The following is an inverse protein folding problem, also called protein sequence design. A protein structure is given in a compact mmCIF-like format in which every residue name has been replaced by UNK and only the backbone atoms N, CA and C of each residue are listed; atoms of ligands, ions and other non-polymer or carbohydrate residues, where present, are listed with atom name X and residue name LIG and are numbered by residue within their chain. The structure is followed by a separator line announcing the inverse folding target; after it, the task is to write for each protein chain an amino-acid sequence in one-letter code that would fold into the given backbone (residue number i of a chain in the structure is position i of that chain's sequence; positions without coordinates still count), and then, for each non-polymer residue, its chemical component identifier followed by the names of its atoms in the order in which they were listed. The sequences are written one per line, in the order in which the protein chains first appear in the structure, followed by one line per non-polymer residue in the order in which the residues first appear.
data_IF_111049719621
#
_entry.id   IF_111049719621
#
_cell.length_a   1.000
_cell.length_b   1.000
_cell.length_c   1.000
_cell.angle_alpha   90.00
_cell.angle_beta   90.00
_cell.angle_gamma   90.00
#
_symmetry.space_group_name_H-M   'P 1'
#
loop_
_entity.id
_entity.type
_entity.pdbx_description
1 polymer ?
#
# COMPACT_ATOMS: atom_id res chain seq x y z
N UNK A 1 -23.55 24.31 -56.05
CA UNK A 1 -24.43 24.24 -54.93
C UNK A 1 -23.86 23.96 -53.17
N UNK A 2 -24.42 25.33 -52.85
CA UNK A 2 -23.90 25.71 -51.90
C UNK A 2 -25.29 25.15 -51.01
N UNK A 3 -24.93 24.47 -49.47
CA UNK A 3 -25.54 23.96 -48.40
C UNK A 3 -25.32 24.92 -47.17
N UNK A 4 -25.94 25.75 -47.00
CA UNK A 4 -25.47 26.50 -45.65
C UNK A 4 -25.87 25.60 -44.39
N UNK A 5 -25.05 25.42 -43.37
CA UNK A 5 -25.49 25.19 -42.03
C UNK A 5 -25.70 25.95 -41.21
N UNK A 6 -26.72 26.40 -40.38
CA UNK A 6 -27.52 27.56 -39.87
C UNK A 6 -26.75 27.09 -38.06
N UNK A 7 -26.05 28.27 -37.07
CA UNK A 7 -26.33 28.59 -36.04
C UNK A 7 -27.31 28.79 -35.24
N UNK A 8 -27.45 27.61 -34.08
CA UNK A 8 -28.52 27.83 -33.13
C UNK A 8 -27.94 28.68 -32.20
N UNK A 9 -27.96 29.61 -31.28
CA UNK A 9 -27.43 30.34 -30.70
C UNK A 9 -28.70 30.19 -29.57
N UNK A 10 -28.28 29.20 -28.63
CA UNK A 10 -29.47 29.58 -27.17
C UNK A 10 -28.79 30.46 -26.13
N UNK A 11 -29.59 31.79 -25.91
CA UNK A 11 -29.52 32.40 -24.73
C UNK A 11 -30.07 32.19 -23.57
N UNK A 12 -29.32 32.23 -22.59
CA UNK A 12 -30.03 31.52 -21.22
C UNK A 12 -29.71 33.17 -20.41
N UNK A 13 -31.43 33.22 -20.23
CA UNK A 13 -31.75 34.22 -19.37
C UNK A 13 -31.21 34.02 -18.03
N UNK A 14 -30.49 35.99 -17.33
CA UNK A 14 -29.88 35.90 -16.63
C UNK A 14 -31.67 36.05 -15.53
N UNK A 15 -31.85 35.34 -14.41
CA UNK A 15 -32.77 35.52 -13.45
C UNK A 15 -32.01 35.95 -12.04
N UNK A 16 -32.09 37.41 -11.57
CA UNK A 16 -31.16 38.16 -10.61
C UNK A 16 -32.21 38.04 -9.35
N UNK A 17 -31.80 37.18 -8.20
CA UNK A 17 -32.38 37.20 -7.38
C UNK A 17 -32.51 37.99 -6.32
N UNK A 18 -32.74 39.31 -5.79
CA UNK A 18 -32.89 40.50 -5.19
C UNK A 18 -32.87 39.82 -3.25
N UNK A 19 -31.49 40.10 -2.88
CA UNK A 19 -31.97 39.67 -1.07
C UNK A 19 -32.09 41.16 -0.42
N UNK A 20 -33.15 41.41 0.08
CA UNK A 20 -33.23 42.68 1.48
C UNK A 20 -32.97 42.09 2.82
N UNK A 21 -32.55 43.21 3.80
CA UNK A 21 -31.94 42.75 4.60
C UNK A 21 -33.44 42.21 6.27
N UNK A 22 -33.88 41.91 6.23
CA UNK A 22 -34.74 41.46 7.35
C UNK A 22 -33.82 40.90 8.92
N UNK A 23 -34.34 41.97 9.79
CA UNK A 23 -33.67 42.25 10.92
C UNK A 23 -34.15 41.33 12.32
N UNK A 24 -33.96 40.31 12.25
CA UNK A 24 -34.79 40.06 13.39
C UNK A 24 -34.06 39.72 14.44
N UNK A 25 -34.40 40.12 15.17
CA UNK A 25 -33.65 39.97 17.04
C UNK A 25 -33.85 38.88 17.56
N UNK A 26 -32.70 38.27 18.02
CA UNK A 26 -32.59 36.96 18.53
C UNK A 26 -32.59 37.02 20.39
N UNK A 27 -33.84 36.77 20.71
CA UNK A 27 -33.44 35.94 22.13
C UNK A 27 -32.63 35.46 22.75
N UNK A 28 -31.76 35.61 23.19
CA UNK A 28 -30.62 35.22 24.12
C UNK A 28 -31.20 34.26 25.47
N UNK A 29 -31.34 32.93 25.23
CA UNK A 29 -31.33 32.05 26.22
C UNK A 29 -29.67 31.60 26.47
N UNK A 30 -29.28 31.38 27.67
CA UNK A 30 -27.72 30.40 28.13
C UNK A 30 -27.80 29.61 28.27
N UNK A 31 -27.67 28.90 26.54
CA UNK A 31 -27.24 27.04 26.59
C UNK A 31 -25.87 26.81 27.36
N UNK A 32 -26.26 26.25 28.93
CA UNK A 32 -25.07 25.25 29.47
C UNK A 32 -24.42 24.72 27.92
N UNK A 33 -23.29 24.67 28.73
CA UNK A 33 -21.72 24.19 27.35
C UNK A 33 -22.26 22.92 28.65
N UNK A 34 -22.54 21.81 27.67
CA UNK A 34 -22.10 20.26 27.71
C UNK A 34 -21.03 20.09 27.17
N UNK A 35 -19.71 20.18 27.98
CA UNK A 35 -18.65 19.78 27.12
C UNK A 35 -18.39 18.40 27.03
N UNK A 36 -19.06 17.65 26.01
CA UNK A 36 -18.60 16.64 25.77
C UNK A 36 -17.14 16.20 25.42
N UNK A 37 -16.61 15.73 26.25
CA UNK A 37 -15.23 14.68 26.06
C UNK A 37 -15.11 14.66 24.71
N UNK A 38 -14.39 15.26 24.09
CA UNK A 38 -13.88 14.70 22.42
C UNK A 38 -12.87 12.95 23.22
N UNK A 39 -13.65 12.03 22.84
CA UNK A 39 -12.92 10.37 23.02
C UNK A 39 -12.19 10.75 21.68
N UNK A 40 -10.41 10.57 22.62
CA UNK A 40 -9.67 9.94 21.76
C UNK A 40 -9.47 8.83 20.84
N UNK A 41 -9.08 9.32 19.76
CA UNK A 41 -9.20 7.79 18.65
C UNK A 41 -8.79 6.59 19.49
N UNK A 42 -9.10 5.90 19.29
CA UNK A 42 -8.90 4.47 19.96
C UNK A 42 -7.80 4.18 19.03
N UNK A 43 -6.64 4.67 19.65
CA UNK A 43 -5.08 4.20 19.54
C UNK A 43 -4.97 2.64 18.83
N UNK A 44 -4.59 2.58 17.36
CA UNK A 44 -4.53 1.34 16.90
C UNK A 44 -3.40 0.37 17.99
N UNK A 45 -3.77 -0.83 17.83
CA UNK A 45 -2.85 -1.71 18.72
C UNK A 45 -1.50 -1.54 17.85
N UNK A 46 -0.34 -0.77 18.04
CA UNK A 46 0.44 -0.90 17.53
C UNK A 46 1.55 -2.18 17.26
N UNK A 47 1.65 -2.85 16.60
CA UNK A 47 2.33 -4.41 16.61
C UNK A 47 3.88 -3.78 16.98
N UNK A 48 4.45 -4.28 17.82
CA UNK A 48 5.55 -3.54 17.71
C UNK A 48 6.25 -4.94 16.83
N UNK A 49 6.19 -4.35 15.61
CA UNK A 49 7.27 -4.46 14.59
C UNK A 49 8.77 -4.54 15.05
N UNK A 50 9.90 -5.79 15.16
CA UNK A 50 11.36 -5.64 15.57
C UNK A 50 11.42 -4.60 15.06
N UNK A 51 12.48 -3.55 15.61
CA UNK A 51 13.01 -2.04 15.11
C UNK A 51 13.92 -3.30 13.62
N UNK A 52 13.48 -2.65 12.63
CA UNK A 52 14.45 -2.88 11.13
C UNK A 52 13.56 -4.76 10.95
N UNK A 53 12.23 -4.73 10.76
CA UNK A 53 11.88 -6.20 10.26
C UNK A 53 12.22 -6.83 9.19
N UNK A 54 12.92 -8.32 8.88
CA UNK A 54 13.25 -8.79 7.77
C UNK A 54 12.08 -9.77 7.97
N UNK A 55 11.08 -9.16 6.22
CA UNK A 55 9.88 -10.16 6.02
C UNK A 55 10.03 -11.16 4.68
N UNK A 56 9.24 -11.79 4.25
CA UNK A 56 9.72 -12.60 3.41
C UNK A 56 8.14 -12.61 2.41
N UNK A 57 8.16 -12.02 1.41
CA UNK A 57 6.85 -12.92 0.42
C UNK A 57 6.57 -14.12 0.06
N UNK A 58 5.48 -14.61 0.13
CA UNK A 58 5.82 -15.80 0.33
C UNK A 58 4.60 -16.67 -0.13
N UNK A 59 4.38 -18.25 -1.14
CA UNK A 59 2.84 -18.54 -1.07
C UNK A 59 2.56 -19.32 0.04
N UNK A 60 0.99 -19.24 -0.24
CA UNK A 60 0.60 -20.51 1.01
C UNK A 60 0.71 -21.78 0.81
N UNK A 61 0.74 -22.95 1.43
CA UNK A 61 0.54 -22.78 2.45
C UNK A 61 1.69 -22.17 3.42
N UNK A 62 1.59 -21.81 4.47
CA UNK A 62 2.78 -21.04 4.82
C UNK A 62 3.42 -22.43 5.92
N UNK A 63 2.77 -23.27 6.47
CA UNK A 63 3.25 -24.09 7.00
C UNK A 63 4.70 -25.11 5.99
N UNK A 64 4.87 -25.10 4.77
CA UNK A 64 5.17 -25.36 3.53
C UNK A 64 6.13 -24.73 3.44
N UNK A 65 5.95 -23.67 2.80
CA UNK A 65 6.77 -22.04 2.37
C UNK A 65 8.08 -21.71 3.33
N UNK A 66 7.22 -21.75 5.00
CA UNK A 66 8.43 -20.81 5.51
C UNK A 66 9.39 -21.72 6.38
N UNK A 67 9.51 -22.63 6.45
CA UNK A 67 10.31 -23.40 7.20
C UNK A 67 11.95 -23.50 6.04
N UNK A 68 12.00 -23.16 4.80
CA UNK A 68 12.97 -23.25 4.26
C UNK A 68 14.24 -21.98 4.96
N UNK A 69 12.85 -20.63 4.81
CA UNK A 69 12.86 -19.45 5.00
C UNK A 69 13.65 -19.21 6.55
N UNK A 70 13.43 -19.83 7.40
CA UNK A 70 12.91 -20.28 8.44
C UNK A 70 14.85 -20.06 8.72
N UNK A 71 15.36 -21.30 8.22
CA UNK A 71 16.49 -21.96 7.90
C UNK A 71 17.54 -21.07 7.63
N UNK A 72 17.33 -20.05 6.38
CA UNK A 72 18.08 -19.34 5.86
C UNK A 72 18.49 -17.94 6.63
N UNK A 73 17.36 -17.59 7.65
CA UNK A 73 17.03 -16.35 8.73
C UNK A 73 17.44 -16.79 10.07
N UNK A 74 17.67 -17.96 10.35
CA UNK A 74 18.08 -18.49 11.44
C UNK A 74 16.82 -18.37 12.84
N UNK A 75 16.22 -17.68 12.04
CA UNK A 75 14.39 -17.65 12.73
C UNK A 75 13.20 -17.18 11.78
N UNK A 76 12.24 -17.01 12.85
CA UNK A 76 11.02 -16.46 12.11
C UNK A 76 11.15 -14.86 11.16
N UNK A 77 10.87 -15.23 9.91
CA UNK A 77 10.57 -13.80 10.20
C UNK A 77 10.44 -12.18 10.71
N UNK A 78 10.03 -10.82 10.66
CA UNK A 78 8.94 -10.45 11.66
C UNK A 78 7.85 -10.29 10.32
N UNK A 79 7.86 -10.46 9.09
CA UNK A 79 6.78 -10.02 8.17
C UNK A 79 6.64 -10.95 7.08
N UNK A 80 5.07 -11.63 7.19
CA UNK A 80 5.30 -12.60 5.65
C UNK A 80 4.02 -11.70 4.88
N UNK A 81 4.41 -11.20 3.35
CA UNK A 81 3.53 -10.79 2.47
C UNK A 81 3.34 -11.93 1.62
N UNK A 82 1.48 -11.53 1.43
CA UNK A 82 1.12 -12.52 0.53
C UNK A 82 -0.08 -11.60 -0.84
N UNK A 83 -0.61 -12.21 -1.70
CA UNK A 83 -1.66 -11.46 -2.46
C UNK A 83 -2.97 -11.83 -2.38
N UNK A 84 -3.86 -11.08 -1.90
CA UNK A 84 -5.34 -11.38 -2.18
C UNK A 84 -5.98 -10.30 -3.19
N UNK A 85 -6.55 -11.49 -4.22
CA UNK A 85 -7.26 -11.28 -5.70
C UNK A 85 -8.52 -10.33 -4.35
N UNK A 86 -8.90 -9.35 -4.88
CA UNK A 86 -10.36 -8.88 -4.44
C UNK A 86 -11.56 -8.88 -5.55
N UNK A 87 -12.64 -9.08 -5.66
CA UNK A 87 -12.77 -9.88 -4.58
C UNK A 87 -12.33 -11.40 -4.50
N UNK A 88 -11.90 -11.70 -3.17
CA UNK A 88 -11.37 -13.48 -3.06
C UNK A 88 -12.05 -13.57 -1.34
N UNK A 89 -11.25 -14.87 -1.58
CA UNK A 89 -11.51 -15.41 0.29
C UNK A 89 -10.15 -15.23 0.89
N UNK A 90 -10.88 -14.81 1.84
CA UNK A 90 -9.50 -14.42 3.19
C UNK A 90 -9.20 -15.78 3.44
N UNK A 91 -7.67 -15.55 3.49
CA UNK A 91 -7.05 -17.29 4.15
C UNK A 91 -6.80 -16.88 5.40
N UNK A 92 -8.00 -17.19 6.24
CA UNK A 92 -8.03 -17.42 7.48
C UNK A 92 -7.06 -18.30 8.66
N UNK A 93 -7.18 -19.23 8.07
CA UNK A 93 -6.14 -20.30 8.77
C UNK A 93 -4.58 -20.22 8.33
N UNK A 94 -4.61 -19.35 6.89
CA UNK A 94 -2.78 -19.36 7.13
C UNK A 94 -2.54 -17.97 7.87
N UNK A 95 -3.23 -16.91 8.05
CA UNK A 95 -3.06 -15.70 9.14
C UNK A 95 -2.93 -16.44 10.63
N UNK A 96 -3.79 -17.13 10.93
CA UNK A 96 -3.82 -17.71 12.13
C UNK A 96 -2.34 -18.65 12.48
N UNK A 97 -2.27 -19.21 11.60
CA UNK A 97 -0.65 -19.79 11.59
C UNK A 97 0.47 -18.42 11.42
N UNK A 98 0.86 -17.67 11.13
CA UNK A 98 1.43 -16.48 11.25
C UNK A 98 1.18 -16.07 12.64
N UNK A 99 -0.07 -15.70 13.51
CA UNK A 99 -0.05 -15.11 14.51
C UNK A 99 -0.01 -15.93 15.29
N UNK A 100 0.14 -16.80 15.10
CA UNK A 100 0.63 -17.95 16.34
C UNK A 100 2.21 -17.75 16.47
N UNK A 101 2.94 -17.87 15.46
CA UNK A 101 4.46 -17.71 14.98
C UNK A 101 4.76 -16.03 15.60
N UNK A 102 3.48 -15.37 15.47
CA UNK A 102 4.24 -13.48 16.17
C UNK A 102 4.65 -13.09 14.60
N UNK A 103 4.36 -13.21 13.48
CA UNK A 103 4.78 -12.85 12.37
C UNK A 103 3.60 -11.79 11.39
N UNK A 104 3.71 -11.09 11.38
CA UNK A 104 2.88 -9.66 10.95
C UNK A 104 2.70 -10.40 9.49
N UNK A 105 1.35 -10.53 9.17
CA UNK A 105 0.83 -10.75 7.45
C UNK A 105 1.02 -9.44 7.18
N UNK A 106 1.34 -9.45 5.78
CA UNK A 106 1.17 -8.48 5.04
C UNK A 106 0.01 -8.62 3.94
N UNK A 107 -1.15 -8.19 3.83
CA UNK A 107 -1.73 -8.75 2.50
C UNK A 107 -1.95 -7.33 1.63
N UNK A 108 -0.90 -7.73 0.16
CA UNK A 108 -1.44 -6.88 -0.96
C UNK A 108 -2.78 -7.47 -1.57
N UNK A 109 -4.00 -6.39 -1.10
CA UNK A 109 -5.34 -6.67 -1.72
C UNK A 109 -5.55 -6.28 -3.61
N UNK A 110 -5.83 -7.08 -4.37
CA UNK A 110 -5.50 -6.87 -5.73
C UNK A 110 -7.08 -6.72 -6.56
N UNK A 111 -7.43 -5.20 -6.78
CA UNK A 111 -8.98 -5.38 -7.32
C UNK A 111 -8.55 -5.54 -8.94
N UNK A 112 -8.21 -7.42 -9.10
CA UNK A 112 -7.77 -7.69 -10.97
C UNK A 112 -8.93 -7.30 -11.70
N UNK A 113 -10.19 -7.30 -11.21
CA UNK A 113 -11.58 -7.84 -11.98
C UNK A 113 -12.43 -6.79 -12.00
N UNK A 114 -12.10 -5.50 -10.53
CA UNK A 114 -13.01 -4.75 -10.83
C UNK A 114 -12.69 -3.11 -10.80
N UNK A 115 -13.19 -2.59 -11.17
CA UNK A 115 -13.11 -0.71 -11.22
C UNK A 115 -13.15 -0.26 -9.92
N UNK A 116 -11.54 0.90 -9.74
CA UNK A 116 -11.60 1.53 -8.59
C UNK A 116 -13.08 2.35 -8.29
N UNK A 117 -13.66 3.11 -9.63
CA UNK A 117 -15.08 3.73 -9.84
C UNK A 117 -15.77 2.97 -8.95
N UNK A 118 -16.24 1.80 -8.99
CA UNK A 118 -17.34 0.70 -8.67
C UNK A 118 -17.27 0.28 -7.19
N UNK A 119 -15.40 0.23 -6.82
CA UNK A 119 -15.43 0.08 -5.37
C UNK A 119 -15.47 1.90 -4.70
N UNK A 120 -15.43 2.54 -5.60
CA UNK A 120 -15.34 3.76 -4.77
C UNK A 120 -17.55 4.52 -4.14
N UNK A 121 -17.70 3.81 -4.99
CA UNK A 121 -19.17 4.11 -5.61
C UNK A 121 -20.47 2.72 -4.10
N UNK A 122 -19.53 1.79 -3.93
CA UNK A 122 -20.13 1.25 -2.96
C UNK A 122 -21.10 -0.49 -3.58
N UNK A 123 -20.19 -0.53 -4.56
CA UNK A 123 -21.02 -1.47 -5.95
C UNK A 123 -20.48 -2.81 -4.98
N UNK A 124 -19.13 -2.84 -4.37
CA UNK A 124 -18.59 -3.99 -3.66
C UNK A 124 -18.50 -4.13 -2.21
N UNK A 125 -19.72 -2.98 -1.39
CA UNK A 125 -19.80 -3.13 -0.10
C UNK A 125 -19.84 -4.35 0.79
N UNK A 126 -20.99 -5.01 0.12
CA UNK A 126 -21.24 -6.42 0.37
C UNK A 126 -19.35 -7.56 1.24
N UNK A 127 -18.88 -7.44 -0.41
CA UNK A 127 -17.51 -8.04 -0.64
C UNK A 127 -16.27 -7.58 0.65
N UNK A 128 -16.53 -6.38 0.42
CA UNK A 128 -15.97 -5.33 1.81
C UNK A 128 -15.90 -5.28 3.06
N UNK A 129 -17.08 -5.65 2.99
CA UNK A 129 -17.99 -6.14 4.31
C UNK A 129 -17.62 -7.66 5.07
N UNK A 130 -17.92 -8.88 3.99
CA UNK A 130 -17.28 -9.95 4.76
C UNK A 130 -15.76 -9.86 5.17
N UNK A 131 -15.00 -9.42 3.97
CA UNK A 131 -13.29 -9.23 4.54
C UNK A 131 -13.21 -8.00 5.54
N UNK A 132 -13.59 -7.22 5.92
CA UNK A 132 -13.46 -6.78 7.22
C UNK A 132 -14.03 -7.46 8.19
N UNK A 133 -15.36 -8.42 8.32
CA UNK A 133 -15.01 -8.97 9.19
C UNK A 133 -14.69 -10.07 9.38
N UNK A 134 -14.10 -10.87 8.56
CA UNK A 134 -12.71 -11.88 8.78
C UNK A 134 -11.49 -11.33 9.32
N UNK A 135 -11.33 -10.36 8.58
CA UNK A 135 -9.97 -9.67 9.67
C UNK A 135 -10.60 -9.34 10.97
N UNK A 136 -11.67 -8.72 11.24
CA UNK A 136 -11.59 -8.09 12.30
C UNK A 136 -11.76 -10.13 13.40
N UNK A 137 -12.34 -10.89 12.55
CA UNK A 137 -12.18 -12.42 13.47
C UNK A 137 -10.80 -12.80 13.87
N UNK A 138 -9.98 -12.67 13.11
CA UNK A 138 -8.91 -12.80 13.32
C UNK A 138 -8.00 -12.54 14.50
N UNK A 139 -8.59 -11.34 14.98
CA UNK A 139 -8.28 -10.26 16.38
C UNK A 139 -6.84 -10.38 16.67
N UNK A 140 -5.73 -10.57 15.13
CA UNK A 140 -4.45 -10.18 15.28
C UNK A 140 -4.14 -8.89 14.60
N UNK A 141 -3.32 -8.46 14.30
CA UNK A 141 -2.62 -6.71 13.51
C UNK A 141 -2.46 -7.90 12.20
N UNK A 142 -3.27 -7.39 11.34
CA UNK A 142 -2.71 -7.39 9.80
C UNK A 142 -2.23 -6.00 8.96
N UNK A 143 -1.34 -6.23 8.06
CA UNK A 143 -1.11 -4.89 7.42
C UNK A 143 -2.01 -5.06 6.10
N UNK A 144 -2.29 -4.29 5.95
CA UNK A 144 -3.16 -4.30 4.44
C UNK A 144 -2.78 -2.79 3.60
N UNK A 145 -2.86 -3.88 2.14
CA UNK A 145 -1.79 -2.74 1.37
C UNK A 145 -3.32 -3.05 0.29
N UNK A 146 -3.97 -2.01 -0.24
CA UNK A 146 -4.64 -1.97 -1.49
C UNK A 146 -4.03 -1.11 -3.00
N UNK A 147 -4.72 -2.17 -3.50
CA UNK A 147 -4.19 -1.54 -5.63
C UNK A 147 -2.62 -1.47 -5.06
N UNK A 148 -1.63 -1.92 -4.99
CA UNK A 148 -0.52 -1.76 -4.81
C UNK A 148 -0.01 -1.16 -5.55
N UNK A 149 1.79 -0.62 -6.03
CA UNK A 149 1.64 -0.08 -7.34
C UNK A 149 1.29 0.63 -8.39
N UNK A 150 -0.02 1.57 -7.90
CA UNK A 150 -0.87 1.71 -8.63
C UNK A 150 -0.30 3.28 -9.49
N UNK A 151 1.43 3.41 -9.47
CA UNK A 151 2.13 4.52 -10.25
C UNK A 151 2.50 3.71 -11.28
N UNK A 152 2.62 2.66 -11.29
CA UNK A 152 3.26 1.67 -12.83
C UNK A 152 2.04 1.48 -13.80
N UNK A 153 2.34 0.56 -14.63
CA UNK A 153 1.39 0.25 -16.08
C UNK A 153 1.15 -0.93 -15.67
N UNK A 154 1.65 -2.15 -15.38
CA UNK A 154 1.34 -3.63 -15.14
C UNK A 154 0.08 -4.24 -14.65
N UNK A 155 -0.63 -3.32 -13.95
CA UNK A 155 -1.74 -3.68 -13.19
C UNK A 155 -2.85 -2.81 -13.94
N UNK A 156 -4.32 -3.54 -14.02
CA UNK A 156 -5.37 -3.03 -14.04
C UNK A 156 -5.93 -2.03 -13.25
N UNK A 157 -5.77 -1.48 -11.89
CA UNK A 157 -5.80 -0.56 -11.52
C UNK A 157 -4.76 0.59 -11.35
N UNK A 158 -3.55 0.23 -12.53
CA UNK A 158 -2.17 1.02 -12.45
C UNK A 158 -2.60 2.20 -13.16
N UNK A 159 -2.02 3.48 -13.34
CA UNK A 159 -2.00 4.22 -14.75
C UNK A 159 -0.93 3.37 -15.77
N UNK A 160 -1.84 3.15 -16.50
CA UNK A 160 -1.62 2.75 -18.11
C UNK A 160 -1.52 3.58 -19.72
N UNK A 161 -0.26 3.61 -19.88
CA UNK A 161 0.26 4.17 -21.29
C UNK A 161 -1.05 4.50 -22.28
N UNK A 162 -1.45 5.34 -22.73
CA UNK A 162 -2.73 5.48 -23.72
C UNK A 162 -2.40 5.20 -24.87
N UNK A 163 -1.09 5.54 -25.00
CA UNK A 163 -0.43 4.71 -26.53
C UNK A 163 -0.24 3.54 -27.10
N UNK A 164 -0.05 2.86 -25.95
CA UNK A 164 0.08 1.46 -25.48
C UNK A 164 -1.31 0.64 -25.70
N UNK A 165 -2.03 1.12 -25.11
CA UNK A 165 -3.14 0.41 -24.44
C UNK A 165 -4.48 1.27 -24.55
N UNK A 166 -4.96 1.67 -25.96
CA UNK A 166 -5.73 3.14 -26.12
C UNK A 166 -7.19 2.52 -25.78
N UNK A 167 -7.49 1.42 -26.01
CA UNK A 167 -8.74 0.93 -24.91
C UNK A 167 -9.11 0.46 -23.92
N UNK A 168 -7.76 0.89 -23.07
CA UNK A 168 -7.60 0.28 -21.44
C UNK A 168 -8.48 2.17 -20.51
N UNK A 169 -9.41 1.64 -20.11
CA UNK A 169 -9.20 2.24 -19.27
C UNK A 169 -8.30 2.88 -17.99
N UNK A 170 -7.50 3.97 -18.41
CA UNK A 170 -6.61 4.90 -17.78
C UNK A 170 -7.50 5.58 -16.01
N UNK A 171 -7.07 4.61 -15.28
CA UNK A 171 -7.36 5.14 -13.61
C UNK A 171 -7.09 6.11 -13.41
N UNK A 172 -7.90 7.35 -12.55
CA UNK A 172 -7.26 8.33 -12.41
C UNK A 172 -7.12 8.31 -10.97
N UNK A 173 -6.21 9.23 -10.50
CA UNK A 173 -5.65 9.68 -8.95
C UNK A 173 -7.07 9.53 -7.86
N UNK A 174 -8.05 10.30 -8.40
CA UNK A 174 -9.07 10.26 -7.76
C UNK A 174 -10.03 8.98 -7.31
N UNK A 175 -10.03 8.45 -8.49
CA UNK A 175 -10.98 7.51 -8.10
C UNK A 175 -9.88 6.22 -7.22
N UNK A 176 -8.93 6.03 -7.71
CA UNK A 176 -7.79 5.34 -6.33
C UNK A 176 -8.45 6.00 -5.50
N UNK A 177 -7.99 7.26 -4.81
CA UNK A 177 -8.17 7.89 -3.67
C UNK A 177 -9.59 7.65 -2.93
N UNK A 178 -10.77 7.65 -4.20
CA UNK A 178 -11.78 7.27 -3.75
C UNK A 178 -12.37 6.24 -3.22
N UNK A 179 -11.51 5.24 -3.71
CA UNK A 179 -12.24 3.69 -3.63
C UNK A 179 -11.29 3.41 -2.11
N UNK A 180 -10.02 4.09 -1.81
CA UNK A 180 -9.02 4.10 -0.89
C UNK A 180 -9.78 3.79 0.43
N UNK A 181 -10.20 5.96 -0.06
CA UNK A 181 -10.80 6.19 0.79
C UNK A 181 -12.43 5.70 1.73
N UNK A 182 -13.35 4.98 0.40
CA UNK A 182 -14.50 4.32 0.96
C UNK A 182 -14.01 2.70 1.66
N UNK A 183 -12.92 2.27 1.64
CA UNK A 183 -12.71 0.99 1.96
C UNK A 183 -12.31 1.19 3.56
N UNK A 184 -11.38 2.49 3.73
CA UNK A 184 -10.94 2.68 4.47
C UNK A 184 -12.39 2.90 5.82
N UNK A 185 -13.04 4.14 5.48
CA UNK A 185 -14.66 4.04 5.98
C UNK A 185 -15.23 3.28 6.42
N UNK A 186 -15.41 2.35 5.43
CA UNK A 186 -16.05 1.32 5.68
C UNK A 186 -15.41 -0.07 7.28
N UNK A 187 -14.45 0.38 6.59
CA UNK A 187 -13.62 -0.91 7.89
C UNK A 187 -13.71 0.04 9.03
N UNK A 188 -13.57 1.38 9.30
CA UNK A 188 -13.62 1.91 10.40
C UNK A 188 -15.41 2.04 11.20
N UNK A 189 -16.05 1.91 10.09
CA UNK A 189 -17.60 1.87 9.72
C UNK A 189 -17.84 0.32 11.25
N UNK A 190 -17.38 -0.75 10.21
CA UNK A 190 -17.71 -2.27 10.89
C UNK A 190 -16.72 -2.07 12.04
N UNK A 191 -15.88 -1.29 12.74
CA UNK A 191 -15.39 -1.37 13.74
C UNK A 191 -14.00 -2.31 13.82
N UNK A 192 -13.36 -2.28 12.77
CA UNK A 192 -12.00 -2.87 12.10
C UNK A 192 -11.07 -2.25 12.79
N UNK A 193 -10.37 -2.59 14.22
CA UNK A 193 -8.76 -2.16 14.91
C UNK A 193 -7.74 -2.64 14.47
N UNK A 194 -8.11 -3.42 13.88
CA UNK A 194 -6.48 -4.37 13.62
C UNK A 194 -5.61 -4.62 12.66
N UNK A 195 -6.18 -3.33 11.79
CA UNK A 195 -5.66 -3.21 10.47
C UNK A 195 -4.51 -1.84 10.33
N UNK A 196 -3.11 -2.24 9.78
CA UNK A 196 -2.37 -1.30 9.36
C UNK A 196 -2.54 -0.98 7.98
N UNK A 197 -2.54 0.01 7.84
CA UNK A 197 -3.10 0.15 6.43
C UNK A 197 -1.48 1.10 5.55
N UNK A 198 -0.90 -0.03 4.60
CA UNK A 198 0.07 0.49 4.08
C UNK A 198 -0.16 0.81 2.43
N UNK A 199 0.44 2.17 1.63
CA UNK A 199 0.19 2.75 0.45
C UNK A 199 1.75 2.30 0.13
N UNK A 200 1.38 1.82 -0.81
CA UNK A 200 2.63 0.73 -1.39
C UNK A 200 2.88 1.50 -2.93
N UNK A 201 3.96 2.18 -3.56
CA UNK A 201 4.11 2.60 -4.73
C UNK A 201 5.50 1.81 -5.28
N UNK A 202 6.05 1.92 -6.74
CA UNK A 202 6.72 1.15 -7.52
C UNK A 202 7.82 2.05 -7.50
N UNK A 203 8.87 1.77 -7.66
CA UNK A 203 10.11 2.50 -8.10
C UNK A 203 10.40 2.48 -9.55
N UNK A 204 10.14 1.36 -10.15
CA UNK A 204 10.14 1.01 -11.78
C UNK A 204 8.94 1.89 -12.08
N UNK A 205 7.82 2.78 -12.29
CA UNK A 205 7.44 3.53 -12.62
C UNK A 205 8.12 4.67 -12.80
N UNK A 206 9.37 5.16 -12.78
CA UNK A 206 10.12 6.17 -13.09
C UNK A 206 10.87 5.62 -15.01
N UNK A 207 10.46 4.59 -15.07
CA UNK A 207 10.97 4.66 -16.55
C UNK A 207 9.47 5.38 -17.62
N UNK A 208 8.71 5.47 -17.04
CA UNK A 208 7.20 6.10 -18.00
C UNK A 208 7.03 7.15 -17.22
N UNK A 209 8.08 8.30 -16.95
CA UNK A 209 7.67 9.45 -16.45
C UNK A 209 6.92 9.11 -15.17
N UNK A 210 7.34 9.41 -14.01
CA UNK A 210 6.49 9.76 -12.47
C UNK A 210 5.34 10.38 -12.64
N UNK A 211 4.16 9.44 -12.70
CA UNK A 211 2.94 9.94 -11.72
C UNK A 211 3.09 10.64 -10.92
N UNK A 212 2.46 12.33 -10.56
CA UNK A 212 2.76 12.72 -9.86
C UNK A 212 1.72 11.59 -8.47
N UNK A 213 2.97 11.27 -7.65
CA UNK A 213 2.64 10.72 -6.49
C UNK A 213 1.88 11.47 -5.15
N UNK A 214 1.72 12.54 -5.63
CA UNK A 214 0.69 13.69 -4.45
C UNK A 214 -0.65 13.39 -4.84
N UNK A 215 -0.51 13.02 -6.23
CA UNK A 215 -2.34 13.37 -7.07
C UNK A 215 -3.05 11.65 -6.49
N UNK A 216 -1.77 10.64 -5.85
CA UNK A 216 -2.21 9.34 -5.98
C UNK A 216 -2.64 9.56 -3.91
N UNK A 217 -1.86 9.97 -3.66
CA UNK A 217 -2.03 10.02 -1.93
C UNK A 217 -3.41 10.27 -1.50
N UNK A 218 -3.55 8.90 -0.93
CA UNK A 218 -5.12 8.95 0.01
C UNK A 218 -5.39 10.20 0.98
N UNK A 219 -4.30 10.54 1.58
CA UNK A 219 -4.08 11.33 2.75
C UNK A 219 -3.67 10.88 4.21
N UNK A 220 -3.30 11.27 5.11
CA UNK A 220 -2.08 11.08 6.08
C UNK A 220 -2.95 10.10 7.27
N UNK A 221 -4.41 11.00 7.03
CA UNK A 221 -6.05 10.09 8.06
C UNK A 221 -5.48 8.54 7.58
N UNK A 222 -5.41 8.22 6.32
CA UNK A 222 -5.94 7.06 5.62
C UNK A 222 -5.01 5.90 5.92
N UNK A 223 -3.86 6.44 5.84
CA UNK A 223 -2.48 5.75 5.68
C UNK A 223 -1.59 5.53 6.72
N UNK A 224 -0.90 4.14 7.55
CA UNK A 224 0.04 4.38 8.68
C UNK A 224 0.92 4.01 8.15
N UNK A 225 1.65 3.47 7.36
CA UNK A 225 3.17 3.17 6.30
C UNK A 225 2.95 3.13 5.13
N UNK A 226 4.09 4.39 4.66
CA UNK A 226 4.63 3.93 3.01
C UNK A 226 5.20 2.74 2.68
N UNK A 227 4.81 1.83 1.78
CA UNK A 227 5.54 0.80 1.03
C UNK A 227 6.10 1.06 -0.13
N UNK A 228 7.14 0.34 -0.54
CA UNK A 228 8.19 1.15 -1.41
C UNK A 228 8.72 -0.10 -1.99
N UNK A 229 8.50 -0.83 -3.34
CA UNK A 229 8.91 -1.60 -4.03
C UNK A 229 9.85 -1.12 -4.93
N UNK A 230 10.83 -2.28 -5.06
CA UNK A 230 11.94 -1.76 -5.38
C UNK A 230 13.15 -3.00 -6.08
N UNK A 231 14.10 -3.48 -7.18
CA UNK A 231 14.66 -4.59 -6.74
C UNK A 231 15.99 -4.06 -7.96
N UNK A 232 16.90 -4.88 -7.50
CA UNK A 232 18.74 -4.90 -7.42
C UNK A 232 18.60 -6.09 -8.76
N UNK A 233 18.37 -4.73 -10.18
CA UNK A 233 18.28 -5.76 -11.75
C UNK A 233 19.77 -5.75 -11.89
N UNK A 234 20.17 -4.71 -11.81
CA UNK A 234 21.85 -4.54 -12.63
C UNK A 234 23.24 -4.96 -11.60
N UNK A 235 24.22 -5.18 -11.70
CA UNK A 235 25.40 -4.55 -10.98
C UNK A 235 25.52 -3.63 -10.19
N UNK A 236 25.26 -2.32 -11.04
CA UNK A 236 25.33 -1.31 -10.59
C UNK A 236 24.35 -0.47 -9.54
N UNK A 237 22.79 -1.70 -9.58
CA UNK A 237 21.89 -0.75 -8.57
C UNK A 237 22.54 -1.07 -6.84
N UNK A 238 22.28 -0.05 -6.30
CA UNK A 238 22.35 0.10 -4.70
C UNK A 238 21.00 1.24 -4.28
N UNK A 239 21.15 1.06 -3.30
CA UNK A 239 19.64 1.45 -2.37
C UNK A 239 19.15 2.38 -2.80
N UNK A 240 20.75 3.99 -2.87
CA UNK A 240 20.21 5.27 -3.07
C UNK A 240 19.69 5.32 -4.04
N UNK A 241 20.02 4.68 -5.45
CA UNK A 241 19.58 4.62 -6.82
C UNK A 241 18.07 3.88 -6.44
N UNK A 242 17.58 2.97 -5.76
CA UNK A 242 16.53 2.09 -5.91
C UNK A 242 15.38 3.35 -4.91
N UNK A 243 15.78 3.82 -3.97
CA UNK A 243 14.74 4.86 -3.27
C UNK A 243 15.56 6.22 -2.80
N UNK A 244 16.02 6.57 -2.96
CA UNK A 244 16.30 8.28 -2.51
C UNK A 244 15.49 9.19 -3.15
N UNK A 245 15.29 9.02 -4.47
CA UNK A 245 14.79 10.28 -5.27
C UNK A 245 13.21 9.64 -4.73
N UNK A 246 12.72 8.73 -4.63
CA UNK A 246 11.61 8.13 -3.74
C UNK A 246 10.79 9.06 -3.09
N UNK A 247 11.91 8.71 -2.12
CA UNK A 247 11.85 9.24 -0.51
C UNK A 247 11.83 10.84 -0.61
N UNK A 248 12.56 11.18 -1.29
CA UNK A 248 12.63 13.06 -1.48
C UNK A 248 11.55 12.92 -1.78
N UNK A 249 11.11 12.75 -2.82
CA UNK A 249 9.45 13.32 -3.22
C UNK A 249 8.14 12.90 -2.25
N UNK A 250 8.06 11.80 -1.44
CA UNK A 250 7.59 11.17 -0.38
C UNK A 250 7.47 12.44 0.36
N UNK A 251 8.79 13.01 0.72
CA UNK A 251 9.24 13.78 2.21
C UNK A 251 8.59 15.08 2.00
N UNK A 252 8.00 15.64 0.35
CA UNK A 252 7.54 16.84 0.36
C UNK A 252 6.11 17.14 0.85
N UNK A 253 5.11 15.78 1.24
CA UNK A 253 3.92 15.50 1.66
C UNK A 253 3.81 14.85 2.67
N UNK A 254 4.55 13.56 3.62
CA UNK A 254 4.05 12.96 4.28
C UNK A 254 5.50 12.27 5.17
N UNK A 255 5.69 11.96 6.20
CA UNK A 255 6.69 11.76 7.46
C UNK A 255 6.25 10.68 7.50
N UNK A 256 5.49 9.71 6.92
CA UNK A 256 5.28 8.45 7.59
C UNK A 256 6.39 7.65 7.77
N UNK A 257 6.33 6.94 8.67
CA UNK A 257 7.30 5.38 8.28
C UNK A 257 7.47 4.47 7.16
N UNK A 258 8.40 4.17 6.70
CA UNK A 258 8.99 3.55 5.24
C UNK A 258 8.75 1.80 5.62
N UNK A 259 8.27 1.00 4.90
CA UNK A 259 8.64 -0.30 5.01
C UNK A 259 9.14 -0.80 3.28
N UNK A 260 9.87 -1.03 2.98
CA UNK A 260 10.30 -1.55 1.86
C UNK A 260 9.59 -2.90 1.59
N UNK A 261 8.26 -3.04 0.89
CA UNK A 261 7.20 -4.05 0.51
C UNK A 261 7.24 -4.71 -0.01
N UNK A 262 8.35 -4.81 -1.20
CA UNK A 262 9.09 -5.71 -1.64
C UNK A 262 10.41 -5.40 -2.27
N UNK A 263 11.34 -6.60 -2.45
CA UNK A 263 12.79 -6.17 -3.01
C UNK A 263 13.31 -7.97 -3.11
N UNK A 264 14.42 -7.28 -4.22
CA UNK A 264 14.92 -8.62 -4.58
C UNK A 264 16.68 -8.26 -4.80
N UNK A 265 17.34 -8.91 -4.96
CA UNK A 265 18.50 -9.34 -5.89
C UNK A 265 18.84 -10.05 -6.71
N UNK A 266 19.21 -10.43 -7.49
CA UNK A 266 19.29 -11.62 -8.59
C UNK A 266 20.44 -11.90 -8.56
N UNK A 267 20.73 -13.43 -8.84
CA UNK A 267 22.21 -14.07 -8.58
C UNK A 267 22.87 -12.81 -9.62
N UNK A 268 24.33 -13.12 -9.00
CA UNK A 268 25.23 -12.50 -10.07
C UNK A 268 26.67 -12.29 -9.11
N UNK A 269 27.62 -11.51 -9.34
CA UNK A 269 28.83 -11.72 -8.40
C UNK A 269 28.32 -10.12 -7.17
N UNK A 270 27.65 -9.38 -7.90
CA UNK A 270 27.75 -8.33 -7.12
C UNK A 270 26.26 -8.71 -5.77
N UNK A 271 25.77 -9.80 -5.88
CA UNK A 271 24.73 -10.25 -5.31
C UNK A 271 24.82 -9.99 -3.63
N UNK A 272 25.68 -10.32 -2.71
CA UNK A 272 26.11 -10.74 -1.51
C UNK A 272 26.66 -9.30 -1.21
N UNK A 273 26.84 -8.27 -1.46
CA UNK A 273 27.20 -6.82 -1.81
C UNK A 273 26.03 -6.15 -1.96
N UNK A 274 25.10 -6.21 -2.69
CA UNK A 274 24.10 -6.07 -3.08
C UNK A 274 23.00 -5.51 -1.78
N UNK A 275 22.90 -7.21 -1.20
CA UNK A 275 21.97 -7.25 0.35
C UNK A 275 22.35 -6.96 1.06
N UNK A 276 23.91 -6.41 1.81
CA UNK A 276 24.60 -6.00 2.43
C UNK A 276 23.84 -4.19 2.11
N UNK A 277 24.15 -4.03 0.92
CA UNK A 277 23.90 -2.64 0.99
C UNK A 277 22.17 -2.29 1.33
N UNK A 278 21.04 -2.99 0.56
CA UNK A 278 20.29 -3.57 1.17
C UNK A 278 19.62 -2.97 3.15
N UNK A 279 20.90 -4.19 3.28
CA UNK A 279 20.59 -3.76 4.72
C UNK A 279 20.77 -2.47 5.63
N UNK A 280 22.42 -1.90 5.21
CA UNK A 280 23.02 -0.78 5.83
C UNK A 280 21.86 0.55 5.22
N UNK A 281 21.38 0.50 4.05
CA UNK A 281 20.28 1.48 3.53
C UNK A 281 19.38 1.77 4.56
N UNK A 282 18.08 0.38 4.89
CA UNK A 282 17.31 -0.05 5.54
C UNK A 282 17.70 0.53 7.45
N UNK A 283 19.19 0.35 7.65
CA UNK A 283 19.47 1.07 8.78
C UNK A 283 19.45 2.86 9.04
N UNK A 284 19.90 3.34 7.73
CA UNK A 284 20.14 4.62 7.58
C UNK A 284 19.18 5.47 7.60
N UNK A 285 18.54 5.05 6.68
CA UNK A 285 17.60 5.45 6.46
C UNK A 285 16.08 4.95 7.68
N UNK A 286 16.42 4.53 8.61
CA UNK A 286 15.42 4.53 9.44
C UNK A 286 13.95 3.80 9.01
N UNK A 287 14.16 3.01 7.95
CA UNK A 287 13.00 2.43 7.73
C UNK A 287 12.54 1.14 8.31
N UNK A 288 11.23 0.88 8.81
CA UNK A 288 10.61 -0.62 9.43
C UNK A 288 11.38 -1.83 8.96
N UNK A 289 11.68 -2.06 8.14
CA UNK A 289 12.55 -3.12 7.52
C UNK A 289 12.17 -3.27 5.86
N UNK A 290 12.09 -4.73 5.41
CA UNK A 290 12.01 -4.91 4.18
C UNK A 290 11.35 -6.13 4.28
N UNK A 291 10.56 -6.26 2.99
CA UNK A 291 10.05 -7.91 2.27
C UNK A 291 10.99 -8.48 1.24
N UNK A 292 11.61 -9.43 1.19
CA UNK A 292 12.36 -9.98 0.29
C UNK A 292 11.31 -10.55 -0.57
N UNK A 293 10.92 -10.87 -1.47
CA UNK A 293 10.51 -11.34 -2.91
C UNK A 293 10.97 -12.91 -2.96
N UNK A 294 10.48 -13.68 -1.90
CA UNK A 294 11.09 -15.06 -2.32
C UNK A 294 9.89 -16.45 -3.26
N UNK A 295 9.80 -15.55 -4.18
CA UNK A 295 8.99 -16.03 -5.27
C UNK A 295 9.42 -16.34 -6.71
N UNK A 296 9.48 -17.23 -7.00
CA UNK A 296 9.53 -17.56 -8.62
C UNK A 296 8.30 -16.30 -9.57
N UNK A 297 9.28 -15.19 -10.09
CA UNK A 297 8.93 -14.58 -10.88
C UNK A 297 9.94 -14.45 -12.50
N UNK A 298 9.67 -13.02 -13.00
CA UNK A 298 10.61 -13.37 -13.98
C UNK A 298 12.22 -13.68 -13.76
N UNK A 299 12.44 -13.29 -12.64
CA UNK A 299 13.88 -13.75 -11.81
C UNK A 299 13.93 -14.39 -11.06
N UNK A 300 14.82 -15.19 -10.49
CA UNK A 300 14.92 -16.36 -9.27
C UNK A 300 15.82 -15.47 -8.14
N UNK A 301 14.44 -14.69 -7.48
CA UNK A 301 14.76 -14.16 -5.99
C UNK A 301 14.62 -14.75 -4.82
N UNK A 302 14.93 -16.36 -5.42
CA UNK A 302 14.60 -17.55 -3.80
C UNK A 302 15.97 -17.32 -3.39
N UNK A 303 15.89 -17.09 -1.87
CA UNK A 303 16.85 -17.07 -1.03
C UNK A 303 17.26 -18.82 -0.75
N UNK A 304 16.32 -19.90 -1.03
CA UNK A 304 16.57 -21.43 -0.82
C UNK A 304 17.57 -21.77 -1.51
N UNK A 305 18.54 -22.72 -1.06
CA UNK A 305 19.47 -23.12 -2.12
C UNK A 305 20.65 -21.97 -2.79
N UNK A 306 20.50 -20.72 -2.36
CA UNK A 306 21.30 -19.79 -2.56
C UNK A 306 22.53 -19.30 -1.79
N UNK A 307 23.29 -20.22 -1.82
CA UNK A 307 24.11 -19.82 -0.49
C UNK A 307 25.09 -18.18 -0.61
N UNK A 308 24.87 -18.17 -1.54
CA UNK A 308 25.13 -16.57 -1.69
C UNK A 308 24.54 -15.38 -0.97
N UNK A 309 23.34 -15.76 -1.17
CA UNK A 309 22.46 -14.57 -0.48
C UNK A 309 21.99 -15.16 0.88
N UNK A 310 21.79 -16.30 1.26
CA UNK A 310 22.19 -16.53 2.75
C UNK A 310 22.86 -16.23 3.91
N UNK A 311 24.12 -16.35 3.10
CA UNK A 311 25.46 -15.80 3.81
C UNK A 311 25.45 -14.09 3.79
N UNK A 312 24.39 -13.51 3.25
CA UNK A 312 24.85 -12.15 2.95
C UNK A 312 23.43 -11.53 4.21
N UNK A 313 22.67 -12.70 4.16
CA UNK A 313 21.49 -11.94 4.78
C UNK A 313 21.84 -12.95 6.41
N UNK A 314 23.06 -13.52 6.60
CA UNK A 314 23.68 -13.83 8.20
C UNK A 314 24.27 -12.62 8.03
N UNK A 315 25.22 -12.07 7.53
CA UNK A 315 25.70 -11.23 7.58
C UNK A 315 24.90 -9.69 8.07
N UNK A 316 23.87 -9.30 7.25
CA UNK A 316 23.24 -8.34 7.79
C UNK A 316 22.53 -8.33 8.77
N UNK A 317 21.59 -9.45 9.10
CA UNK A 317 21.19 -9.77 10.04
C UNK A 317 21.87 -9.22 11.60
N UNK A 318 23.31 -10.08 11.49
CA UNK A 318 24.04 -9.69 12.70
C UNK A 318 25.31 -8.23 12.49
N UNK A 319 25.18 -7.84 11.71
CA UNK A 319 25.85 -6.85 11.39
C UNK A 319 25.09 -5.59 12.07
N UNK A 320 23.77 -5.66 11.66
CA UNK A 320 22.70 -4.80 11.45
C UNK A 320 21.64 -4.69 13.16
N UNK A 321 21.85 -5.78 13.60
CA UNK A 321 20.89 -6.04 14.47
C UNK A 321 19.15 -6.48 14.65
N UNK A 322 19.36 -7.04 13.14
CA UNK A 322 17.74 -7.26 12.61
C UNK A 322 17.50 -8.57 13.63
#
# INVERSE_FOLDING_TARGET
MLLSVGLIVATYGLVKFGYGPERHQANVHPKTSETTARKKPATIPSFPLPTHAVGMALNPPYSKSLPPVVQVLGKDPGIVESYLSFPGTFPLDQIQYLDQRKILPLIQMNPKKVSLHFIATGQYDKELIQLADQIKRVGAPVALSFAHEMNGYWYPWSVRDPTAHPETVVNRPMFFRAAWRHIWKLFQAQHVTNVTWVWTISRDAQRYGWPDLHAWWPGWKYVDWIGMNGYYRKPTDNFDYLYNDQLAILRTFTKKPVLITETGVGPGPTQHTQIENLFAGIKRENFLGFVWFDMNADEHWNVDGNQVATGAFHTGITRYGY
#
